data_IF_266259014566
#
_entry.id   IF_266259014566
#
_cell.length_a   1.000
_cell.length_b   1.000
_cell.length_c   1.000
_cell.angle_alpha   90.00
_cell.angle_beta   90.00
_cell.angle_gamma   90.00
#
_symmetry.space_group_name_H-M   'P 1'
#
loop_
_entity.id
_entity.type
_entity.pdbx_description
1 polymer ?
#
# COMPACT_ATOMS: atom_id res chain seq x y z
N UNK A 1 -26.08 -4.19 -16.99
CA UNK A 1 -24.92 -4.59 -17.40
C UNK A 1 -24.31 -2.86 -17.06
N UNK A 2 -23.46 -2.87 -15.96
CA UNK A 2 -22.88 -1.62 -16.22
C UNK A 2 -21.75 -1.88 -16.25
N UNK A 3 -20.68 -1.42 -17.13
CA UNK A 3 -19.42 -1.28 -16.78
C UNK A 3 -18.53 -0.12 -16.02
N UNK A 4 -17.97 -0.66 -14.82
CA UNK A 4 -17.29 0.68 -14.31
C UNK A 4 -16.53 1.68 -15.10
N UNK A 5 -17.09 2.63 -15.06
CA UNK A 5 -16.10 3.92 -16.17
C UNK A 5 -14.68 3.72 -14.72
N UNK A 6 -13.72 3.32 -15.36
CA UNK A 6 -12.26 3.39 -14.60
C UNK A 6 -12.11 5.32 -14.73
N UNK A 7 -12.29 5.64 -13.98
CA UNK A 7 -11.69 7.08 -13.48
C UNK A 7 -10.30 7.18 -12.92
N UNK A 8 -9.11 7.28 -13.57
CA UNK A 8 -7.92 7.42 -13.69
C UNK A 8 -7.82 9.20 -12.57
N UNK A 9 -6.67 9.22 -11.78
CA UNK A 9 -6.31 10.10 -11.38
C UNK A 9 -5.88 11.10 -12.54
N UNK A 10 -6.76 11.97 -13.31
CA UNK A 10 -6.27 13.01 -14.18
C UNK A 10 -5.35 14.46 -13.67
N UNK A 11 -4.20 14.03 -14.42
CA UNK A 11 -3.52 15.30 -13.89
C UNK A 11 -4.02 16.62 -14.05
N UNK A 12 -4.63 17.42 -13.67
CA UNK A 12 -5.25 18.39 -13.04
C UNK A 12 -4.32 19.34 -11.92
N UNK A 13 -3.03 19.92 -12.18
CA UNK A 13 -1.82 20.27 -11.78
C UNK A 13 -2.62 21.69 -10.54
N UNK A 14 -3.21 21.53 -9.43
CA UNK A 14 -3.55 22.35 -8.75
C UNK A 14 -1.85 23.01 -8.20
N UNK A 15 -1.92 24.04 -8.79
CA UNK A 15 -0.65 25.39 -8.47
C UNK A 15 -1.44 25.29 -6.57
N UNK A 16 -0.27 24.43 -6.10
CA UNK A 16 0.55 25.09 -4.53
C UNK A 16 1.55 25.64 -4.84
N UNK A 17 1.70 26.94 -5.14
CA UNK A 17 2.99 27.58 -4.68
C UNK A 17 3.47 27.48 -3.19
N UNK A 18 4.76 26.69 -3.61
CA UNK A 18 5.81 26.10 -2.41
C UNK A 18 6.29 24.90 -2.62
N UNK A 19 7.71 25.21 -2.94
CA UNK A 19 8.73 24.20 -3.23
C UNK A 19 9.14 23.44 -2.17
N UNK A 20 7.91 21.97 -2.24
CA UNK A 20 8.06 21.18 -1.57
C UNK A 20 8.79 19.72 -2.55
N UNK A 21 10.24 19.41 -2.20
CA UNK A 21 10.76 18.71 -2.34
C UNK A 21 10.68 17.14 -1.93
N UNK A 22 9.78 16.31 -2.65
CA UNK A 22 9.28 15.10 -1.93
C UNK A 22 8.03 14.92 -0.99
N UNK A 23 7.28 16.41 -0.85
CA UNK A 23 6.21 15.72 -0.20
C UNK A 23 5.09 14.75 -1.15
N UNK A 24 4.30 13.65 -0.06
CA UNK A 24 3.79 12.72 -0.15
C UNK A 24 2.32 13.21 -1.14
N UNK A 25 1.59 12.61 -2.44
CA UNK A 25 0.69 13.90 -2.78
C UNK A 25 -0.36 12.25 -3.37
N UNK A 26 -1.37 12.09 -3.35
CA UNK A 26 -2.23 11.62 -4.41
C UNK A 26 -1.80 11.19 -5.42
N UNK A 27 -1.90 9.99 -6.30
CA UNK A 27 -1.79 10.22 -7.53
C UNK A 27 -0.24 9.75 -7.85
N UNK A 28 0.77 10.80 -7.18
CA UNK A 28 1.90 10.61 -7.27
C UNK A 28 2.41 9.74 -6.44
N UNK A 29 3.15 8.43 -7.09
CA UNK A 29 3.72 7.59 -6.37
C UNK A 29 5.34 8.03 -6.07
N UNK A 30 5.47 7.73 -4.39
CA UNK A 30 7.27 7.73 -4.25
C UNK A 30 7.86 6.55 -3.86
N UNK A 31 9.05 6.55 -4.50
CA UNK A 31 10.24 5.01 -4.60
C UNK A 31 9.67 4.89 -2.92
N UNK A 32 9.79 3.72 -2.71
CA UNK A 32 10.14 3.29 -1.17
C UNK A 32 11.24 3.11 -0.70
N UNK A 33 11.95 3.55 0.34
CA UNK A 33 13.17 3.48 0.98
C UNK A 33 13.44 2.01 1.01
N UNK A 34 14.68 1.92 1.02
CA UNK A 34 15.45 0.46 1.13
C UNK A 34 16.04 0.64 2.20
N UNK A 35 15.65 -0.75 3.26
CA UNK A 35 16.03 -1.13 4.79
C UNK A 35 17.80 -1.44 4.19
N UNK A 36 18.49 -1.24 4.83
CA UNK A 36 20.20 -1.44 5.40
C UNK A 36 19.63 -3.21 5.97
N UNK A 37 20.88 -4.19 5.80
CA UNK A 37 20.84 -5.26 6.39
C UNK A 37 22.06 -5.29 7.34
N UNK A 38 22.00 -5.98 8.47
CA UNK A 38 22.97 -6.15 9.10
C UNK A 38 23.28 -7.90 9.51
N UNK A 39 24.68 -8.03 9.94
CA UNK A 39 24.53 -10.02 9.92
C UNK A 39 24.47 -10.11 11.03
N UNK A 40 24.29 -9.44 12.15
CA UNK A 40 23.84 -9.78 13.59
C UNK A 40 22.90 -8.61 13.97
N UNK A 41 22.17 -9.26 15.06
CA UNK A 41 20.79 -8.53 15.53
C UNK A 41 21.05 -7.20 16.40
N UNK A 42 22.32 -7.46 17.38
CA UNK A 42 22.80 -6.45 17.82
C UNK A 42 22.93 -5.07 17.32
N UNK A 43 23.77 -5.45 15.85
CA UNK A 43 23.87 -4.69 15.50
C UNK A 43 23.11 -3.74 14.24
N UNK A 44 21.79 -4.40 14.86
CA UNK A 44 20.70 -3.88 13.94
C UNK A 44 19.75 -2.98 14.69
N UNK A 45 20.05 -3.51 16.11
CA UNK A 45 19.28 -2.69 17.80
C UNK A 45 20.15 -1.45 17.69
N UNK A 46 19.80 -0.08 17.60
CA UNK A 46 20.33 0.92 18.03
C UNK A 46 19.39 1.88 18.57
N UNK A 47 19.07 1.58 20.15
CA UNK A 47 18.12 1.61 20.72
C UNK A 47 16.56 1.77 20.50
N UNK A 48 15.57 2.64 21.21
CA UNK A 48 14.43 1.77 20.60
C UNK A 48 14.16 2.15 19.49
N UNK A 49 13.44 0.61 19.18
CA UNK A 49 12.93 0.49 17.55
C UNK A 49 11.53 -0.19 17.69
N UNK A 50 10.96 -0.27 16.59
CA UNK A 50 9.64 -1.03 16.42
C UNK A 50 10.40 -2.65 15.75
N UNK A 51 9.69 -3.59 16.31
CA UNK A 51 10.20 -5.13 15.55
C UNK A 51 8.60 -5.38 14.95
N UNK A 52 8.71 -5.88 13.91
CA UNK A 52 7.64 -6.63 13.33
C UNK A 52 8.00 -7.66 12.04
N UNK A 53 7.34 -8.46 11.88
CA UNK A 53 6.93 -9.57 10.98
C UNK A 53 7.90 -8.93 9.27
N UNK A 54 8.86 -9.52 9.01
CA UNK A 54 8.67 -9.49 7.61
C UNK A 54 8.08 -10.30 6.71
N UNK A 55 6.99 -9.87 6.12
CA UNK A 55 6.33 -9.54 5.69
C UNK A 55 6.83 -10.15 4.05
N UNK A 56 6.41 -11.35 3.14
CA UNK A 56 6.71 -11.53 1.64
C UNK A 56 5.95 -11.98 0.83
N UNK A 57 5.34 -10.64 0.20
CA UNK A 57 4.02 -10.40 -0.77
C UNK A 57 4.48 -9.62 -1.62
N UNK A 58 3.67 -9.08 -2.23
CA UNK A 58 4.12 -7.75 -3.92
C UNK A 58 3.59 -6.58 -2.35
N UNK A 59 5.22 -5.48 -2.52
CA UNK A 59 4.77 -4.43 -2.14
C UNK A 59 3.68 -3.57 -3.16
N UNK A 60 3.08 -2.57 -1.99
CA UNK A 60 1.74 -2.44 -2.92
C UNK A 60 1.44 -0.50 -2.06
N UNK A 61 1.66 0.67 -2.68
CA UNK A 61 1.39 1.43 -2.59
C UNK A 61 0.07 2.10 -2.60
N UNK A 62 -0.87 1.81 -2.06
CA UNK A 62 -2.11 2.60 -1.90
C UNK A 62 -2.25 4.26 -2.22
N UNK A 63 -3.03 4.47 -3.20
CA UNK A 63 -3.45 6.06 -3.10
C UNK A 63 -5.36 6.44 -2.77
N UNK A 64 -5.78 6.72 -2.22
CA UNK A 64 -6.96 6.72 -2.23
C UNK A 64 -7.50 8.66 -1.99
N UNK A 65 -8.36 9.07 -2.62
CA UNK A 65 -9.37 10.36 -3.00
C UNK A 65 -10.69 10.40 -3.35
N UNK A 66 -11.20 10.34 -1.95
CA UNK A 66 -12.83 10.36 -2.33
C UNK A 66 -12.95 8.55 -2.39
N UNK A 67 -13.75 8.66 -3.75
CA UNK A 67 -13.79 7.14 -4.49
C UNK A 67 -13.11 6.64 -5.41
N UNK A 68 -12.14 7.61 -5.35
CA UNK A 68 -11.18 7.65 -6.46
C UNK A 68 -10.18 6.74 -5.99
N UNK A 69 -9.45 5.44 -5.95
CA UNK A 69 -8.17 4.42 -5.55
C UNK A 69 -7.41 4.18 -6.73
N UNK A 70 -6.21 4.29 -6.40
CA UNK A 70 -4.94 3.79 -7.04
C UNK A 70 -3.89 2.44 -5.99
N UNK A 71 -3.52 1.44 -7.18
CA UNK A 71 -2.67 0.67 -6.22
C UNK A 71 -1.22 0.93 -7.10
N UNK A 72 -0.31 1.14 -6.51
CA UNK A 72 1.09 1.30 -7.00
C UNK A 72 1.58 -0.23 -6.87
N UNK A 73 2.85 -0.37 -7.47
CA UNK A 73 3.78 -1.77 -7.24
C UNK A 73 5.19 -0.89 -6.46
N UNK A 74 5.98 -1.60 -6.42
CA UNK A 74 7.20 -1.23 -5.60
C UNK A 74 8.29 -0.50 -7.18
N UNK A 75 8.22 -0.94 -8.39
CA UNK A 75 8.33 -0.21 -9.58
C UNK A 75 7.45 1.27 -9.58
N UNK A 76 6.59 1.67 -8.73
CA UNK A 76 5.54 2.70 -9.77
C UNK A 76 4.93 2.37 -10.72
N UNK A 77 4.52 1.89 -11.31
CA UNK A 77 4.09 0.91 -12.00
C UNK A 77 1.92 0.92 -11.29
N UNK A 78 1.21 1.55 -12.07
CA UNK A 78 -0.17 1.27 -11.68
C UNK A 78 -0.88 -0.23 -11.84
N UNK A 79 -0.92 -1.05 -10.59
CA UNK A 79 -1.27 -2.40 -10.93
C UNK A 79 -2.84 -2.31 -10.05
N UNK A 80 -3.36 -0.99 -9.94
CA UNK A 80 -4.65 -1.46 -9.95
C UNK A 80 -5.97 -2.25 -9.93
N UNK A 81 -5.83 -2.73 -11.68
CA UNK A 81 -6.80 -3.58 -12.08
C UNK A 81 -6.59 -4.97 -12.07
N UNK A 82 -5.00 -4.94 -11.62
CA UNK A 82 -4.37 -6.34 -11.21
C UNK A 82 -4.51 -7.08 -10.05
N UNK A 83 -5.09 -5.93 -8.80
CA UNK A 83 -5.20 -6.61 -7.37
C UNK A 83 -6.49 -5.42 -7.30
N UNK A 84 -7.79 -6.05 -7.99
CA UNK A 84 -9.01 -5.52 -6.97
C UNK A 84 -9.22 -5.38 -5.80
N UNK A 85 -8.57 -6.60 -4.87
CA UNK A 85 -8.87 -6.54 -3.93
C UNK A 85 -8.33 -5.86 -2.95
N UNK A 86 -6.95 -5.36 -2.99
CA UNK A 86 -6.46 -4.03 -2.45
C UNK A 86 -7.34 -2.85 -2.98
N UNK A 87 -7.78 -2.65 -4.04
CA UNK A 87 -8.22 -1.61 -4.34
C UNK A 87 -9.72 -1.21 -3.14
N UNK A 88 -10.44 -2.58 -3.40
CA UNK A 88 -11.56 -2.36 -2.68
C UNK A 88 -11.05 -1.88 -1.12
N UNK A 89 -9.57 -2.89 -0.86
CA UNK A 89 -9.64 -2.51 1.06
C UNK A 89 -9.22 -1.04 1.06
N UNK A 90 -8.50 -0.69 0.12
CA UNK A 90 -8.17 0.82 -0.01
C UNK A 90 -9.59 1.53 0.26
N UNK A 91 -10.44 1.24 -0.82
CA UNK A 91 -11.58 1.95 -1.13
C UNK A 91 -12.52 2.04 0.20
N UNK A 92 -12.41 1.02 1.04
CA UNK A 92 -13.11 0.67 2.36
C UNK A 92 -12.70 1.72 3.89
N UNK A 93 -10.96 2.41 3.37
CA UNK A 93 -11.32 3.14 4.54
C UNK A 93 -11.82 4.30 4.79
N UNK A 94 -12.03 4.65 6.03
CA UNK A 94 -12.77 5.23 6.63
C UNK A 94 -12.17 7.06 7.05
N UNK A 95 -11.19 7.28 5.31
CA UNK A 95 -10.81 9.00 5.37
C UNK A 95 -10.75 9.06 3.98
N UNK A 96 -10.98 10.50 3.81
CA UNK A 96 -11.27 11.24 2.68
C UNK A 96 -10.00 10.91 1.33
N UNK A 97 -8.59 11.01 2.20
CA UNK A 97 -8.07 10.84 1.35
C UNK A 97 -6.51 10.47 1.67
N UNK A 98 -5.89 9.05 1.57
CA UNK A 98 -4.38 8.98 1.98
C UNK A 98 -3.45 8.16 0.97
N UNK A 99 -2.40 8.16 1.94
CA UNK A 99 -1.13 7.59 0.92
C UNK A 99 -0.60 6.60 1.90
N UNK A 100 -1.00 5.05 1.59
CA UNK A 100 -0.30 4.29 2.50
C UNK A 100 0.60 3.27 1.44
N UNK A 101 1.50 2.79 2.37
CA UNK A 101 2.47 1.78 1.85
C UNK A 101 2.44 0.20 2.83
N UNK A 102 2.81 -0.79 1.90
CA UNK A 102 1.67 -2.28 2.61
C UNK A 102 1.91 -3.25 1.80
N UNK A 103 2.00 -4.47 1.97
CA UNK A 103 2.32 -5.48 1.27
C UNK A 103 0.87 -6.61 1.28
N UNK A 104 0.80 -7.03 -0.12
CA UNK A 104 -0.06 -7.53 -0.26
C UNK A 104 0.04 -8.96 -0.64
N UNK A 105 -0.37 -10.04 0.18
CA UNK A 105 -0.02 -11.45 0.43
C UNK A 105 -0.91 -12.15 -0.06
N UNK A 106 -0.84 -13.24 -0.69
CA UNK A 106 -1.59 -14.94 -0.37
C UNK A 106 -1.95 -15.30 0.71
N UNK A 107 -3.22 -15.78 1.04
CA UNK A 107 -2.79 -16.45 2.63
C UNK A 107 -3.66 -18.02 1.96
N UNK A 108 -3.36 -19.05 2.95
CA UNK A 108 -3.75 -20.22 2.85
C UNK A 108 -5.03 -20.12 3.47
N UNK A 109 -6.04 -21.21 3.62
CA UNK A 109 -7.20 -21.30 4.56
C UNK A 109 -6.75 -21.50 5.86
N UNK A 110 -5.65 -21.76 6.45
CA UNK A 110 -5.32 -21.62 7.85
C UNK A 110 -4.65 -20.08 8.06
N UNK A 111 -4.60 -19.28 7.30
CA UNK A 111 -4.37 -18.15 7.24
C UNK A 111 -2.99 -17.80 7.46
N UNK A 112 -2.27 -18.58 7.42
CA UNK A 112 -0.81 -18.53 6.94
C UNK A 112 -0.29 -18.20 5.68
N UNK A 113 0.72 -16.95 5.55
CA UNK A 113 1.03 -16.83 4.09
C UNK A 113 1.46 -17.78 3.46
N UNK A 114 1.29 -17.90 1.82
CA UNK A 114 1.88 -18.53 0.71
C UNK A 114 3.28 -18.15 0.66
N UNK A 115 3.60 -18.96 -0.07
CA UNK A 115 5.17 -18.53 -0.51
C UNK A 115 5.30 -18.06 -1.30
N UNK A 116 6.24 -17.15 -1.23
CA UNK A 116 6.08 -15.60 -1.96
C UNK A 116 6.20 -16.40 -3.85
N UNK A 117 6.87 -16.99 -4.23
CA UNK A 117 6.46 -17.68 -5.38
C UNK A 117 4.66 -17.50 -6.26
N UNK A 118 4.04 -18.00 -5.09
CA UNK A 118 2.45 -17.66 -5.62
C UNK A 118 2.24 -16.94 -5.48
N UNK A 119 2.63 -16.07 -4.39
CA UNK A 119 1.80 -14.06 -4.38
C UNK A 119 2.40 -13.48 -5.56
N UNK A 120 4.30 -13.95 -6.07
CA UNK A 120 4.59 -13.12 -6.87
C UNK A 120 4.30 -14.10 -8.35
N UNK A 121 3.97 -15.15 -8.53
CA UNK A 121 3.01 -15.37 -9.72
C UNK A 121 1.98 -14.73 -9.94
N UNK A 122 0.73 -14.65 -8.70
CA UNK A 122 -0.42 -14.04 -8.98
C UNK A 122 -0.16 -12.52 -9.59
N UNK A 123 0.73 -11.45 -8.95
CA UNK A 123 1.16 -10.12 -9.22
C UNK A 123 1.70 -9.92 -11.09
N UNK A 124 2.43 -11.33 -11.46
CA UNK A 124 2.88 -11.16 -12.43
C UNK A 124 1.79 -11.66 -14.08
N UNK A 125 1.04 -12.55 -13.52
CA UNK A 125 0.41 -12.96 -14.14
C UNK A 125 -0.51 -12.18 -15.32
N UNK A 126 -0.90 -12.21 -16.28
CA UNK A 126 -1.38 -11.54 -17.77
C UNK A 126 -3.11 -12.33 -17.48
N UNK A 127 -3.31 -13.16 -16.60
CA UNK A 127 -4.82 -13.70 -16.76
C UNK A 127 -5.75 -12.97 -16.32
N UNK A 128 -7.01 -12.89 -16.68
CA UNK A 128 -7.33 -12.10 -15.92
C UNK A 128 -7.88 -11.80 -14.76
N UNK A 129 -7.95 -10.65 -14.26
CA UNK A 129 -7.89 -10.27 -12.70
C UNK A 129 -9.19 -11.04 -11.41
N UNK A 130 -10.18 -11.14 -12.34
CA UNK A 130 -11.26 -11.88 -11.64
C UNK A 130 -11.10 -13.33 -11.12
N UNK A 131 -9.98 -13.71 -12.25
CA UNK A 131 -10.17 -15.36 -12.55
C UNK A 131 -9.10 -15.51 -11.23
N UNK A 132 -8.09 -14.77 -11.08
CA UNK A 132 -7.04 -14.65 -10.39
C UNK A 132 -7.04 -14.57 -8.54
N UNK A 133 -7.78 -14.01 -8.78
CA UNK A 133 -8.55 -13.52 -7.25
C UNK A 133 -9.47 -14.85 -6.75
N UNK A 134 -10.12 -15.43 -7.76
CA UNK A 134 -10.68 -17.00 -7.38
C UNK A 134 -10.13 -17.75 -6.72
N UNK A 135 -8.87 -17.74 -7.45
CA UNK A 135 -7.71 -18.77 -7.40
C UNK A 135 -6.74 -18.55 -6.31
N UNK A 136 -6.17 -16.96 -5.85
CA UNK A 136 -5.71 -16.80 -4.95
C UNK A 136 -5.71 -15.44 -4.71
N UNK A 137 -6.44 -15.28 -4.02
CA UNK A 137 -7.20 -13.72 -3.03
C UNK A 137 -5.81 -13.30 -2.20
N UNK A 138 -5.83 -11.91 -2.68
CA UNK A 138 -4.79 -11.07 -2.03
C UNK A 138 -5.43 -10.58 -0.56
N UNK A 139 -4.93 -10.54 0.63
CA UNK A 139 -5.11 -10.17 1.63
C UNK A 139 -3.43 -8.62 1.91
N UNK A 140 -4.17 -7.73 2.48
CA UNK A 140 -3.50 -6.52 2.17
C UNK A 140 -2.97 -6.42 4.00
N UNK A 141 -1.91 -5.82 4.17
CA UNK A 141 -1.29 -5.56 5.25
C UNK A 141 -0.92 -3.69 4.93
N UNK A 142 -1.22 -3.02 5.32
CA UNK A 142 -0.78 -1.75 5.39
C UNK A 142 -0.57 -1.68 6.86
N UNK A 143 1.26 -1.13 6.86
CA UNK A 143 2.14 -1.04 7.81
C UNK A 143 3.00 0.67 8.08
N UNK A 144 2.20 1.14 6.96
CA UNK A 144 2.76 2.88 6.71
C UNK A 144 1.79 3.60 6.32
N UNK A 145 1.50 5.25 6.46
CA UNK A 145 0.84 5.81 6.21
C UNK A 145 1.58 7.36 5.98
N UNK A 146 1.86 7.70 4.60
CA UNK A 146 2.46 8.63 4.33
C UNK A 146 1.79 10.25 4.49
N UNK A 147 0.21 9.95 4.07
CA UNK A 147 -1.07 10.92 3.90
C UNK A 147 -1.66 10.23 4.29
N UNK A 148 -2.80 11.09 5.19
CA UNK A 148 -4.47 10.90 5.68
C UNK A 148 -5.48 12.06 5.73
N UNK A 149 -6.41 12.56 5.06
CA UNK A 149 -6.82 13.56 5.07
C UNK A 149 -6.48 14.92 4.89
N UNK A 150 -5.30 14.90 4.25
CA UNK A 150 -5.03 15.77 3.01
C UNK A 150 -3.51 16.42 4.16
N UNK A 151 -3.42 15.66 5.29
CA UNK A 151 -2.03 16.22 6.22
C UNK A 151 -0.86 15.26 5.85
N UNK A 152 0.37 15.63 5.75
CA UNK A 152 1.14 14.77 4.99
C UNK A 152 2.08 14.32 5.94
N UNK A 153 2.27 13.36 5.97
CA UNK A 153 3.09 12.80 7.52
C UNK A 153 4.74 11.69 7.44
N UNK A 154 4.84 12.39 5.99
CA UNK A 154 6.28 11.52 5.24
C UNK A 154 6.89 11.41 6.77
N UNK A 155 7.42 12.79 7.54
CA UNK A 155 8.40 13.58 7.83
C UNK A 155 8.24 13.52 9.05
N UNK A 156 6.88 12.77 9.70
CA UNK A 156 6.48 12.21 11.03
C UNK A 156 7.35 11.72 11.21
N UNK A 157 7.43 10.88 13.16
CA UNK A 157 7.66 9.91 13.50
C UNK A 157 6.80 8.58 13.45
N UNK A 158 7.68 7.53 13.07
CA UNK A 158 7.00 6.14 13.24
C UNK A 158 5.88 6.01 14.36
N UNK A 159 6.43 6.64 15.03
CA UNK A 159 5.13 6.85 16.30
C UNK A 159 3.64 7.01 16.24
N UNK A 160 3.78 8.62 15.40
CA UNK A 160 2.77 9.21 15.20
C UNK A 160 2.37 8.60 13.77
N UNK A 161 2.81 8.12 13.03
CA UNK A 161 2.31 8.01 11.74
C UNK A 161 1.61 6.55 12.27
N UNK A 162 2.05 5.60 13.10
CA UNK A 162 1.15 4.40 13.44
C UNK A 162 0.02 4.62 14.64
N UNK A 163 0.03 5.73 14.91
CA UNK A 163 -1.19 6.03 15.42
C UNK A 163 -2.29 6.55 14.73
N UNK A 164 -1.90 7.29 13.39
CA UNK A 164 -2.81 7.43 12.46
C UNK A 164 -3.05 6.36 11.87
N UNK A 165 -2.51 5.35 11.47
CA UNK A 165 -2.08 4.00 10.71
C UNK A 165 -3.38 3.25 11.81
N UNK A 166 -3.33 3.20 12.73
CA UNK A 166 -4.06 1.91 14.38
C UNK A 166 -6.28 2.39 13.84
N UNK A 167 -5.72 4.09 13.42
CA UNK A 167 -7.11 4.97 13.57
C UNK A 167 -7.58 4.67 12.11
N UNK A 168 -7.27 4.36 11.30
CA UNK A 168 -7.90 4.81 9.79
C UNK A 168 -7.69 3.03 9.37
N UNK A 169 -7.15 2.00 9.48
CA UNK A 169 -6.67 0.62 9.12
C UNK A 169 -7.57 -0.14 10.43
N UNK A 170 -8.55 -0.41 10.11
CA UNK A 170 -9.44 -1.84 11.04
C UNK A 170 -8.23 -2.93 11.25
N UNK A 171 -8.13 -3.23 12.63
CA UNK A 171 -7.65 -4.70 12.73
C UNK A 171 -7.83 -5.84 12.71
N UNK A 172 -9.12 -5.77 11.50
CA UNK A 172 -9.30 -6.96 10.96
C UNK A 172 -9.53 -6.71 9.42
N UNK A 173 -8.45 -6.65 8.59
CA UNK A 173 -8.30 -6.70 7.47
C UNK A 173 -7.88 -7.80 6.90
#
# INVERSE_FOLDING_TARGET
>A
MHAPVQQRFGGHGMHASGEHRGAAQVGRPVAPMLAASAPEVSQALAGACSVERKLDGIRVQGHKHGDLVAVFSRGLDDITAQVPEVAESLAALPVRSAVLDGEAIALRDDGRPEPFQGTGARAASSKDPATLRRQTPLSTFWFDVLLADDVVLLDEPLTARREVLSRIVPTKM
#
